data_IF_502670172489
#
_entry.id   IF_502670172489
#
_cell.length_a   1.000
_cell.length_b   1.000
_cell.length_c   1.000
_cell.angle_alpha   90.00
_cell.angle_beta   90.00
_cell.angle_gamma   90.00
#
_symmetry.space_group_name_H-M   'P 1'
#
loop_
_entity.id
_entity.type
_entity.pdbx_description
1 polymer ?
#
# COMPACT_ATOMS: atom_id res chain seq x y z
N UNK A 1 -10.04 7.12 9.11
CA UNK A 1 -10.46 8.35 9.35
C UNK A 1 -11.37 9.34 8.87
N UNK A 2 -11.90 9.56 7.61
CA UNK A 2 -13.08 10.33 6.69
C UNK A 2 -13.98 10.38 7.66
N UNK A 3 -14.45 9.01 7.81
CA UNK A 3 -15.67 8.57 8.65
C UNK A 3 -15.56 9.43 10.08
N UNK A 4 -14.51 9.57 10.78
CA UNK A 4 -14.43 10.18 11.97
C UNK A 4 -14.16 11.55 11.92
N UNK A 5 -13.34 11.90 10.59
CA UNK A 5 -13.41 13.62 10.50
C UNK A 5 -14.40 14.46 10.37
N UNK A 6 -15.53 13.62 9.88
CA UNK A 6 -16.96 13.63 9.40
C UNK A 6 -18.08 13.83 10.81
N UNK A 7 -17.38 12.95 11.51
CA UNK A 7 -18.59 12.66 12.91
C UNK A 7 -17.93 13.50 14.44
N UNK A 8 -16.40 14.18 13.96
CA UNK A 8 -15.97 15.04 15.10
C UNK A 8 -16.68 16.33 14.82
N UNK A 9 -17.28 16.96 13.49
CA UNK A 9 -17.51 17.67 13.11
C UNK A 9 -18.86 18.14 13.49
N UNK A 10 -19.27 16.90 13.21
CA UNK A 10 -21.30 17.31 13.24
C UNK A 10 -21.37 17.03 15.10
N UNK A 11 -20.52 15.91 15.50
CA UNK A 11 -20.78 15.91 17.18
C UNK A 11 -20.46 16.60 17.66
N UNK A 12 -19.89 17.99 17.52
CA UNK A 12 -18.46 19.04 18.27
C UNK A 12 -19.00 19.27 19.55
N UNK A 13 -20.56 19.56 19.74
CA UNK A 13 -21.28 19.67 21.28
C UNK A 13 -21.20 19.00 22.14
N UNK A 14 -21.52 17.37 21.44
CA UNK A 14 -21.39 16.46 22.22
C UNK A 14 -20.18 15.93 22.45
N UNK A 15 -19.15 16.10 21.41
CA UNK A 15 -17.56 15.71 22.47
C UNK A 15 -17.35 16.76 22.95
N UNK A 16 -17.79 17.92 23.50
CA UNK A 16 -17.33 19.08 24.23
C UNK A 16 -17.94 18.91 25.65
N UNK A 17 -19.06 18.48 25.83
CA UNK A 17 -20.07 18.36 26.82
C UNK A 17 -19.80 16.87 27.34
N UNK A 18 -19.02 16.11 26.57
CA UNK A 18 -18.96 14.49 27.23
C UNK A 18 -19.83 13.44 26.77
N UNK A 19 -20.94 14.12 26.03
CA UNK A 19 -21.88 13.10 26.22
C UNK A 19 -21.06 11.98 24.78
N UNK A 20 -20.48 12.64 23.96
CA UNK A 20 -20.21 11.46 23.44
C UNK A 20 -18.58 11.32 23.00
N UNK A 21 -17.93 10.35 22.60
CA UNK A 21 -16.49 10.08 22.48
C UNK A 21 -16.31 9.45 21.13
N UNK A 22 -15.37 9.66 20.66
CA UNK A 22 -15.21 9.06 19.61
C UNK A 22 -13.73 8.64 19.81
N UNK A 23 -13.22 7.24 19.88
CA UNK A 23 -11.89 6.31 19.90
C UNK A 23 -11.52 6.07 18.40
N UNK A 24 -10.33 6.22 18.04
CA UNK A 24 -9.95 5.95 16.64
C UNK A 24 -8.92 4.77 17.09
N UNK A 25 -8.83 3.24 16.59
CA UNK A 25 -7.77 2.85 16.55
C UNK A 25 -7.30 2.09 15.62
N UNK A 26 -5.73 2.78 15.47
CA UNK A 26 -5.23 2.56 14.25
C UNK A 26 -3.76 1.84 14.41
N UNK A 27 -2.85 1.47 13.76
CA UNK A 27 -1.36 0.57 13.88
C UNK A 27 -0.90 2.38 13.99
N UNK A 28 -0.51 3.58 12.69
CA UNK A 28 0.02 4.22 12.29
C UNK A 28 -1.01 5.45 12.80
N UNK A 29 -0.16 6.03 13.05
CA UNK A 29 -0.37 7.72 14.15
C UNK A 29 -0.76 8.58 12.53
N UNK A 30 -0.96 8.14 11.49
CA UNK A 30 -1.25 8.84 10.23
C UNK A 30 -1.98 8.12 9.16
N UNK A 31 -2.72 8.97 8.16
CA UNK A 31 -3.26 8.46 7.61
C UNK A 31 -2.24 8.48 6.29
N UNK A 32 -1.89 7.53 5.24
CA UNK A 32 -0.86 7.05 3.53
C UNK A 32 -2.51 8.16 2.82
N UNK A 33 -1.63 8.62 1.73
CA UNK A 33 -2.50 9.25 0.40
C UNK A 33 -1.62 8.27 -0.36
N UNK A 34 -1.97 7.11 -0.59
CA UNK A 34 -1.31 6.47 -1.46
C UNK A 34 -1.58 6.57 -3.12
N UNK A 35 -2.89 7.53 -3.37
CA UNK A 35 -2.20 8.14 -4.83
C UNK A 35 -0.76 8.67 -4.99
N UNK A 36 -0.51 9.18 -4.31
CA UNK A 36 1.03 10.00 -4.38
C UNK A 36 2.19 8.93 -3.83
N UNK A 37 2.08 7.59 -3.39
CA UNK A 37 3.62 6.65 -3.07
C UNK A 37 4.09 6.53 -4.42
N UNK A 38 3.47 6.22 -5.61
CA UNK A 38 4.77 6.31 -6.80
C UNK A 38 5.73 7.60 -7.22
N UNK A 39 5.27 9.04 -6.88
CA UNK A 39 5.73 9.91 -6.90
C UNK A 39 6.43 9.66 -5.33
N UNK A 40 6.26 9.59 -4.37
CA UNK A 40 7.36 10.01 -3.49
C UNK A 40 8.15 8.57 -3.59
N UNK A 41 8.39 7.66 -3.71
CA UNK A 41 9.02 6.26 -4.25
C UNK A 41 10.08 6.61 -5.21
N UNK A 42 9.38 7.77 -6.30
CA UNK A 42 10.20 8.22 -7.13
C UNK A 42 11.52 9.45 -6.90
N UNK A 43 11.58 10.11 -6.07
CA UNK A 43 12.24 11.28 -5.19
C UNK A 43 11.03 12.60 -5.83
N UNK A 44 9.92 12.22 -6.33
CA UNK A 44 9.37 13.90 -6.77
C UNK A 44 8.55 14.76 -6.07
N UNK A 45 8.24 13.83 -4.52
CA UNK A 45 7.69 14.57 -3.28
C UNK A 45 8.34 13.62 -2.26
N UNK A 46 8.65 14.46 -1.35
CA UNK A 46 9.07 13.66 0.19
C UNK A 46 7.76 12.54 0.24
N UNK A 47 7.98 11.52 1.08
CA UNK A 47 7.60 11.09 2.02
C UNK A 47 6.61 11.35 3.12
N UNK A 48 7.12 12.07 3.32
CA UNK A 48 6.15 12.94 4.72
C UNK A 48 5.40 13.96 3.83
N UNK A 49 5.42 14.21 2.94
CA UNK A 49 4.03 14.82 2.60
C UNK A 49 3.04 14.10 1.64
N UNK A 50 3.86 12.49 1.61
CA UNK A 50 1.90 11.58 1.12
C UNK A 50 0.98 11.20 2.67
N UNK A 51 1.99 11.43 4.02
CA UNK A 51 0.61 11.09 5.20
C UNK A 51 0.05 12.59 5.50
N UNK A 52 -0.63 11.77 6.00
CA UNK A 52 -1.68 13.25 6.94
C UNK A 52 -1.85 12.62 8.75
N UNK A 53 -1.17 13.48 9.57
CA UNK A 53 -0.49 13.29 11.05
C UNK A 53 -2.16 13.33 11.76
N UNK A 54 -2.95 11.91 12.29
CA UNK A 54 -4.05 12.11 12.53
C UNK A 54 -4.39 12.70 13.54
N UNK A 55 -3.12 13.03 15.03
CA UNK A 55 -3.50 13.73 15.90
C UNK A 55 -3.81 15.61 15.51
N UNK A 56 -3.79 15.45 14.30
CA UNK A 56 -3.81 17.01 14.07
C UNK A 56 -4.78 17.49 12.93
N UNK A 57 -5.52 16.07 12.54
CA UNK A 57 -6.84 16.87 12.23
C UNK A 57 -8.41 15.50 12.79
N UNK A 58 -7.82 15.09 14.01
CA UNK A 58 -9.10 14.11 14.51
C UNK A 58 -8.52 14.71 15.98
N UNK A 59 -8.53 16.31 16.34
CA UNK A 59 -8.46 16.55 17.30
C UNK A 59 -9.43 16.75 18.55
N UNK A 60 -10.44 16.47 18.26
CA UNK A 60 -11.92 16.12 18.98
C UNK A 60 -11.64 14.54 19.01
N UNK A 61 -10.95 13.14 18.89
CA UNK A 61 -10.99 12.33 18.87
C UNK A 61 -9.95 11.76 19.96
N UNK A 62 -10.22 10.55 20.44
CA UNK A 62 -9.00 9.68 20.92
C UNK A 62 -8.64 8.94 20.60
N UNK A 63 -7.53 9.02 20.40
CA UNK A 63 -6.42 8.08 19.35
C UNK A 63 -5.79 7.36 20.15
N UNK A 64 -6.20 5.72 19.72
CA UNK A 64 -5.02 5.10 20.38
C UNK A 64 -4.18 3.89 19.20
N UNK A 65 -2.91 4.35 19.19
CA UNK A 65 -1.85 4.03 18.19
C UNK A 65 -1.45 2.31 18.77
N UNK A 66 -2.55 1.15 18.02
CA UNK A 66 -2.32 -0.05 18.33
C UNK A 66 -3.18 -1.20 17.47
N UNK A 67 -3.21 -1.90 17.05
CA UNK A 67 -3.34 -2.79 16.25
C UNK A 67 -5.15 -3.80 17.01
N UNK A 68 -6.08 -4.02 16.48
CA UNK A 68 -7.43 -4.20 16.91
C UNK A 68 -7.06 -5.84 16.76
N UNK A 69 -6.75 -6.78 17.19
CA UNK A 69 -6.97 -8.11 17.16
C UNK A 69 -8.17 -8.93 17.02
N UNK A 70 -9.25 -8.43 17.88
CA UNK A 70 -10.18 -8.81 17.65
C UNK A 70 -11.70 -8.24 17.89
N UNK A 71 -12.67 -8.53 17.45
CA UNK A 71 -14.20 -7.72 18.16
C UNK A 71 -14.96 -8.92 18.25
N UNK A 72 -15.56 -8.66 19.54
CA UNK A 72 -16.60 -9.52 19.81
C UNK A 72 -17.83 -8.37 19.68
N UNK A 73 -18.73 -8.50 19.17
CA UNK A 73 -19.89 -7.73 18.83
C UNK A 73 -20.89 -8.02 19.45
N UNK A 74 -21.07 -9.10 20.04
CA UNK A 74 -22.18 -10.10 20.96
C UNK A 74 -21.94 -9.16 22.56
N UNK A 75 -20.69 -8.72 22.67
CA UNK A 75 -20.36 -8.27 24.04
C UNK A 75 -20.25 -6.44 24.02
N UNK A 76 -20.26 -6.22 22.92
CA UNK A 76 -19.49 -4.88 21.80
C UNK A 76 -18.27 -4.51 22.59
N UNK A 77 -17.32 -4.95 22.41
CA UNK A 77 -15.86 -5.13 22.67
C UNK A 77 -14.85 -5.51 21.41
N UNK A 78 -13.63 -4.33 21.86
CA UNK A 78 -12.70 -5.04 20.67
C UNK A 78 -11.68 -5.16 21.64
N UNK A 79 -10.35 -5.95 21.53
CA UNK A 79 -9.06 -6.00 21.89
C UNK A 79 -8.22 -5.41 21.02
N UNK A 80 -7.18 -4.78 21.65
CA UNK A 80 -6.31 -3.79 21.27
C UNK A 80 -4.93 -4.04 21.55
N UNK A 81 -4.36 -4.37 21.13
CA UNK A 81 -2.76 -4.37 21.35
C UNK A 81 -2.07 -3.40 21.08
N UNK A 82 -1.10 -2.91 22.19
CA UNK A 82 -0.37 -1.41 21.78
C UNK A 82 1.25 -1.79 21.79
N UNK A 83 1.87 -1.02 21.83
CA UNK A 83 3.04 -0.78 22.02
C UNK A 83 3.77 -0.68 23.57
N UNK A 84 2.71 -0.49 24.18
CA UNK A 84 2.74 -1.27 25.59
C UNK A 84 2.22 -2.29 26.15
N UNK A 85 1.53 -3.40 25.08
CA UNK A 85 1.31 -4.80 25.52
C UNK A 85 2.59 -5.51 25.44
N UNK A 86 2.61 -6.53 26.57
CA UNK A 86 3.48 -7.58 26.38
C UNK A 86 3.55 -8.60 24.91
N UNK A 87 4.54 -9.52 25.04
CA UNK A 87 4.55 -10.58 23.83
C UNK A 87 3.19 -11.73 24.36
N UNK A 88 3.18 -11.72 25.49
CA UNK A 88 2.08 -12.88 26.18
C UNK A 88 0.85 -11.80 26.14
N UNK A 89 0.50 -10.79 25.47
CA UNK A 89 -0.84 -9.95 25.33
C UNK A 89 -1.05 -9.68 27.06
N UNK A 90 -0.45 -9.33 28.16
CA UNK A 90 -0.72 -8.71 29.45
C UNK A 90 -0.56 -7.02 28.89
N UNK A 91 -1.49 -6.29 29.15
CA UNK A 91 -1.71 -4.72 28.92
C UNK A 91 -2.35 -4.74 27.80
N UNK A 92 -2.91 -5.92 27.24
CA UNK A 92 -4.02 -5.05 26.08
C UNK A 92 -5.17 -4.42 26.27
N UNK A 93 -5.63 -3.47 25.15
CA UNK A 93 -6.57 -2.96 26.01
C UNK A 93 -8.03 -3.35 25.06
N UNK A 94 -8.77 -3.54 25.92
CA UNK A 94 -10.23 -3.69 25.50
C UNK A 94 -11.07 -2.52 26.21
N UNK A 95 -11.65 -2.01 24.46
CA UNK A 95 -12.33 -0.88 24.38
C UNK A 95 -14.18 -1.29 24.01
N UNK A 96 -14.85 -0.66 25.14
CA UNK A 96 -16.79 -0.76 24.80
C UNK A 96 -16.63 0.00 23.69
N UNK A 97 -17.75 -0.01 23.58
CA UNK A 97 -18.63 0.78 22.51
C UNK A 97 -20.07 0.73 21.99
N UNK A 98 -20.84 1.67 21.70
CA UNK A 98 -21.89 1.59 21.53
C UNK A 98 -22.19 1.48 19.86
N UNK A 99 -21.73 2.10 19.28
CA UNK A 99 -21.45 2.11 17.48
C UNK A 99 -20.31 1.54 16.81
N UNK A 100 -19.86 0.46 16.58
CA UNK A 100 -18.63 0.32 15.80
C UNK A 100 -18.53 0.62 14.50
N UNK A 101 -17.34 1.17 13.92
CA UNK A 101 -16.62 1.51 12.20
C UNK A 101 -15.92 0.59 12.12
N UNK A 102 -16.11 -0.28 11.23
CA UNK A 102 -14.78 -1.21 10.98
C UNK A 102 -14.35 -0.74 9.68
N UNK A 103 -13.29 -0.57 9.26
CA UNK A 103 -12.98 -0.08 7.92
C UNK A 103 -11.38 -0.53 8.00
N UNK A 104 -10.77 -1.65 8.78
CA UNK A 104 -9.13 -1.67 8.72
C UNK A 104 -8.46 -2.02 6.89
N UNK A 105 -9.45 -1.58 5.85
CA UNK A 105 -9.44 -1.44 4.44
C UNK A 105 -8.51 -3.12 4.25
N UNK A 106 -7.67 -3.53 3.41
CA UNK A 106 -6.91 -4.22 2.76
C UNK A 106 -5.47 -4.34 2.87
N UNK A 107 -5.20 -5.95 3.21
CA UNK A 107 -3.18 -5.86 3.14
C UNK A 107 -3.39 -6.71 1.51
N UNK A 108 -2.18 -6.93 1.53
CA UNK A 108 -1.31 -7.50 -0.23
C UNK A 108 -1.34 -8.57 -0.22
N UNK A 109 -2.31 -9.50 -1.08
CA UNK A 109 -2.47 -10.86 -1.46
C UNK A 109 -1.24 -11.46 -1.98
N UNK A 110 -0.60 -12.30 -0.86
CA UNK A 110 0.02 -13.32 -1.10
C UNK A 110 -0.37 -14.15 -1.70
N UNK A 111 0.39 -15.04 -3.33
CA UNK A 111 0.19 -15.75 -3.70
C UNK A 111 1.38 -17.36 -2.97
N UNK A 112 0.55 -18.20 -2.62
CA UNK A 112 2.02 -19.21 -2.80
C UNK A 112 3.01 -19.85 -3.88
N UNK A 113 3.53 -18.60 -4.19
CA UNK A 113 4.54 -18.81 -5.29
C UNK A 113 6.08 -19.30 -4.36
N UNK A 114 6.34 -20.32 -4.93
CA UNK A 114 7.85 -20.10 -4.40
C UNK A 114 8.81 -19.22 -4.61
N UNK A 115 9.47 -18.73 -3.21
CA UNK A 115 10.41 -17.45 -3.54
C UNK A 115 9.99 -16.18 -2.77
N UNK A 116 8.57 -16.15 -3.14
CA UNK A 116 7.68 -14.55 -2.73
C UNK A 116 7.48 -14.35 -1.56
N UNK A 117 8.01 -15.26 -0.52
CA UNK A 117 7.68 -14.68 0.50
C UNK A 117 8.84 -14.08 1.14
N UNK A 118 10.35 -14.55 0.67
CA UNK A 118 11.79 -14.19 0.89
C UNK A 118 12.16 -13.19 -0.12
N UNK A 119 11.58 -13.29 -1.20
CA UNK A 119 12.64 -12.11 -2.40
C UNK A 119 11.34 -10.99 -2.74
N UNK A 120 10.25 -11.16 -2.51
CA UNK A 120 8.98 -9.99 -3.24
C UNK A 120 8.83 -8.54 -2.12
N UNK A 121 8.74 -7.91 -3.14
CA UNK A 121 8.51 -6.74 -2.36
C UNK A 121 7.67 -5.88 -2.48
N UNK A 122 6.58 -5.59 -1.29
CA UNK A 122 5.52 -5.36 -1.35
C UNK A 122 5.75 -3.42 -2.15
N UNK A 123 4.46 -2.79 -1.90
CA UNK A 123 4.18 -1.43 -2.81
C UNK A 123 2.97 -0.90 -2.21
N UNK A 124 2.63 -0.94 -0.68
CA UNK A 124 1.29 -0.27 -0.48
C UNK A 124 1.50 0.65 0.84
N UNK A 125 2.35 0.63 1.53
CA UNK A 125 3.25 1.23 2.31
C UNK A 125 3.98 2.46 2.01
N UNK A 126 4.31 3.45 2.69
CA UNK A 126 5.31 4.39 3.18
C UNK A 126 6.68 4.05 2.74
N UNK A 127 6.76 2.98 3.88
CA UNK A 127 8.06 2.25 4.22
C UNK A 127 8.34 1.72 2.75
N UNK A 128 7.28 1.04 2.34
CA UNK A 128 7.67 -0.60 1.12
C UNK A 128 8.01 1.13 0.01
N UNK A 129 7.21 1.68 -0.39
CA UNK A 129 8.15 3.21 -0.99
C UNK A 129 9.30 3.66 -1.08
N UNK A 130 9.55 4.04 0.18
CA UNK A 130 11.06 4.36 1.00
C UNK A 130 11.83 3.34 0.36
N UNK A 131 11.59 1.76 0.94
CA UNK A 131 12.07 0.92 0.60
C UNK A 131 12.47 0.42 -0.87
N UNK A 132 11.89 0.62 -1.52
CA UNK A 132 11.80 -0.05 -2.62
C UNK A 132 12.62 0.94 -3.48
N UNK A 133 12.62 2.81 -3.56
CA UNK A 133 13.27 3.82 -4.25
C UNK A 133 15.04 3.37 -3.57
N UNK A 134 15.07 3.13 -2.33
CA UNK A 134 16.56 2.83 -1.38
C UNK A 134 17.02 1.42 -2.73
N UNK A 135 16.47 0.53 -2.25
CA UNK A 135 16.84 -0.69 -3.13
C UNK A 135 16.80 -0.56 -4.98
N UNK A 136 16.20 0.25 -5.18
CA UNK A 136 16.49 0.51 -6.58
C UNK A 136 17.86 1.18 -7.04
N UNK A 137 18.19 2.11 -6.21
CA UNK A 137 19.52 2.70 -6.45
C UNK A 137 20.57 1.77 -5.56
N UNK A 138 20.34 1.18 -4.61
CA UNK A 138 21.30 0.29 -4.33
C UNK A 138 21.49 -0.69 -5.15
N UNK A 139 20.90 -1.31 -5.61
CA UNK A 139 20.85 -2.56 -7.06
C UNK A 139 21.74 -1.68 -8.27
N UNK A 140 21.43 -0.33 -8.28
CA UNK A 140 22.35 0.31 -9.57
C UNK A 140 23.49 1.09 -8.82
N UNK A 141 24.14 0.69 -7.66
CA UNK A 141 25.65 1.15 -6.54
C UNK A 141 26.27 -0.80 -6.63
N UNK A 142 25.33 -1.77 -6.71
CA UNK A 142 25.73 -3.01 -6.90
C UNK A 142 25.81 -2.97 -8.24
N UNK A 143 25.59 -3.03 -9.54
CA UNK A 143 26.08 -3.31 -10.79
C UNK A 143 27.11 -2.25 -10.76
N UNK A 144 27.28 -0.99 -10.61
CA UNK A 144 28.41 -0.05 -10.50
C UNK A 144 29.22 -0.37 -10.29
N UNK A 145 29.42 -1.41 -9.52
CA UNK A 145 30.50 -1.77 -8.56
C UNK A 145 30.95 -3.28 -8.54
N UNK A 146 30.31 -3.82 -8.85
CA UNK A 146 30.27 -5.35 -9.55
C UNK A 146 31.47 -6.02 -10.77
N UNK A 147 32.32 -6.82 -10.95
CA UNK A 147 32.92 -6.99 -12.14
C UNK A 147 32.39 -8.40 -12.72
N UNK A 148 31.21 -9.37 -11.67
CA UNK A 148 30.45 -10.00 -12.35
C UNK A 148 29.15 -9.77 -12.79
N UNK A 149 29.02 -9.75 -14.19
CA UNK A 149 28.25 -10.00 -15.14
C UNK A 149 27.00 -11.08 -14.54
N UNK A 150 26.67 -11.31 -14.10
CA UNK A 150 25.65 -12.44 -13.45
C UNK A 150 25.22 -11.46 -12.73
N UNK A 151 25.78 -11.07 -11.53
CA UNK A 151 25.47 -9.98 -10.48
C UNK A 151 24.79 -8.84 -11.09
N UNK A 152 25.63 -8.05 -12.08
CA UNK A 152 25.10 -6.99 -12.67
C UNK A 152 23.62 -7.06 -13.88
N UNK A 153 23.56 -8.19 -14.26
CA UNK A 153 22.50 -8.27 -14.46
C UNK A 153 21.32 -8.37 -14.08
N UNK A 154 21.49 -9.09 -13.22
CA UNK A 154 20.25 -9.65 -11.88
C UNK A 154 20.26 -8.50 -11.65
N UNK A 155 20.70 -7.49 -11.21
CA UNK A 155 20.95 -6.24 -10.26
C UNK A 155 20.24 -5.38 -11.09
N UNK A 156 20.35 -5.14 -12.30
CA UNK A 156 19.48 -4.08 -13.28
C UNK A 156 18.57 -4.89 -14.06
N UNK A 157 17.82 -5.70 -13.13
CA UNK A 157 16.57 -6.39 -14.05
C UNK A 157 15.61 -6.56 -12.80
N UNK A 158 14.66 -5.78 -13.25
CA UNK A 158 13.31 -5.01 -12.04
C UNK A 158 12.18 -5.77 -12.28
N UNK A 159 11.60 -6.50 -11.83
CA UNK A 159 10.31 -7.25 -12.46
C UNK A 159 9.21 -6.99 -11.47
N UNK A 160 7.74 -6.89 -12.15
CA UNK A 160 7.00 -5.74 -11.21
C UNK A 160 5.79 -6.79 -11.70
N UNK A 161 5.49 -7.01 -10.74
CA UNK A 161 3.62 -8.24 -11.06
C UNK A 161 2.63 -7.64 -10.29
N UNK A 162 1.83 -7.76 -11.88
CA UNK A 162 0.31 -6.74 -11.13
C UNK A 162 0.06 -5.62 -12.23
N UNK A 163 -0.34 -5.81 -13.15
CA UNK A 163 -1.00 -4.77 -14.10
C UNK A 163 -1.82 -3.63 -13.87
N UNK A 164 -2.44 -3.24 -12.43
CA UNK A 164 -3.04 -2.47 -11.51
C UNK A 164 -2.61 -1.15 -11.35
N UNK A 165 -3.46 -0.04 -10.82
CA UNK A 165 -2.46 0.81 -10.52
C UNK A 165 -1.50 1.17 -10.09
N UNK A 166 -1.17 -0.08 -8.62
CA UNK A 166 -0.09 0.27 -8.09
C UNK A 166 1.24 0.14 -8.68
N UNK A 167 1.31 -0.86 -9.68
CA UNK A 167 2.28 -2.11 -9.62
C UNK A 167 2.99 -0.57 -11.69
N UNK A 168 1.58 -0.42 -12.51
CA UNK A 168 1.83 0.20 -13.27
C UNK A 168 2.27 1.33 -12.93
N UNK A 169 2.00 2.54 -12.33
CA UNK A 169 2.23 3.95 -11.47
C UNK A 169 3.86 3.66 -10.53
N UNK A 170 4.20 2.28 -9.64
CA UNK A 170 5.07 2.67 -9.78
C UNK A 170 6.52 2.26 -10.21
N UNK A 171 6.06 1.29 -11.18
CA UNK A 171 7.19 0.64 -12.00
C UNK A 171 7.88 2.10 -13.01
N UNK A 172 6.15 2.73 -13.47
CA UNK A 172 6.94 4.14 -14.48
C UNK A 172 7.48 5.09 -14.00
N UNK A 173 7.28 5.66 -12.54
CA UNK A 173 7.53 6.56 -12.00
C UNK A 173 9.43 5.78 -11.63
N UNK A 174 9.14 4.68 -10.84
CA UNK A 174 10.67 4.15 -10.33
C UNK A 174 11.93 3.97 -12.04
N UNK A 175 10.89 3.80 -12.82
CA UNK A 175 12.02 3.49 -14.28
C UNK A 175 12.79 5.18 -14.72
N UNK A 176 11.48 6.20 -14.42
CA UNK A 176 12.11 7.39 -14.86
C UNK A 176 13.26 8.13 -13.60
N UNK A 177 12.88 7.49 -12.51
CA UNK A 177 14.01 7.76 -11.78
C UNK A 177 15.37 7.26 -11.92
N UNK A 178 15.28 5.38 -12.25
CA UNK A 178 16.50 5.12 -12.17
C UNK A 178 17.21 5.47 -13.42
N UNK A 179 16.46 5.81 -14.77
CA UNK A 179 16.99 6.39 -16.01
C UNK A 179 17.08 7.56 -15.82
N UNK A 180 17.11 8.49 -15.01
CA UNK A 180 17.54 10.13 -14.68
C UNK A 180 18.95 9.76 -13.67
N UNK A 181 19.06 8.91 -12.65
CA UNK A 181 19.88 8.57 -11.86
C UNK A 181 21.35 7.76 -12.37
N UNK A 182 20.96 7.40 -13.86
CA UNK A 182 22.27 6.62 -14.46
C UNK A 182 22.74 7.40 -15.05
N UNK A 183 22.45 9.14 -15.36
CA UNK A 183 23.26 9.83 -15.52
C UNK A 183 24.42 10.01 -14.77
N UNK A 184 23.98 9.61 -13.68
CA UNK A 184 25.59 10.08 -12.53
C UNK A 184 26.45 8.72 -12.35
N UNK A 185 26.55 7.67 -13.14
CA UNK A 185 26.63 6.46 -13.76
C UNK A 185 27.59 6.25 -14.18
N UNK A 186 29.33 5.71 -14.23
CA UNK A 186 30.03 5.84 -15.24
C UNK A 186 30.02 4.59 -16.37
N UNK A 187 29.46 4.00 -15.74
CA UNK A 187 29.09 2.49 -16.24
C UNK A 187 27.99 1.89 -16.47
N UNK A 188 27.01 2.68 -16.51
CA UNK A 188 25.20 2.17 -16.79
C UNK A 188 24.88 3.37 -17.46
N UNK A 189 24.06 2.24 -18.45
CA UNK A 189 23.63 3.41 -19.12
C UNK A 189 21.56 3.15 -19.22
N UNK A 190 21.16 3.94 -19.93
CA UNK A 190 19.93 3.67 -19.34
C UNK A 190 18.89 2.03 -20.26
N UNK A 191 19.87 2.12 -21.58
CA UNK A 191 19.48 0.93 -22.17
C UNK A 191 19.86 -0.51 -21.62
N UNK A 192 20.97 -0.74 -20.25
CA UNK A 192 21.27 -1.27 -18.94
C UNK A 192 19.90 -2.15 -18.57
N UNK A 193 19.08 -0.70 -18.19
CA UNK A 193 18.25 -1.25 -17.13
C UNK A 193 16.92 -1.94 -17.62
N UNK A 194 16.41 -3.09 -17.48
CA UNK A 194 15.56 -4.16 -17.86
C UNK A 194 14.24 -4.08 -16.75
N UNK A 195 13.66 -3.14 -17.22
CA UNK A 195 11.98 -3.32 -16.72
C UNK A 195 10.75 -4.59 -16.78
N UNK A 196 10.24 -5.00 -16.68
CA UNK A 196 9.50 -6.04 -16.92
C UNK A 196 8.04 -6.18 -16.17
N UNK A 197 7.18 -6.09 -16.62
CA UNK A 197 5.74 -5.78 -16.33
C UNK A 197 5.17 -7.22 -16.25
N UNK A 198 4.43 -7.82 -15.21
CA UNK A 198 4.06 -9.28 -15.60
C UNK A 198 2.35 -9.09 -15.16
N UNK A 199 1.67 -9.37 -16.15
CA UNK A 199 -0.12 -9.30 -16.00
C UNK A 199 -0.79 -10.55 -16.12
N UNK A 200 -1.42 -11.31 -15.18
CA UNK A 200 -2.21 -12.49 -16.10
C UNK A 200 -3.61 -12.22 -16.27
N UNK A 201 -3.90 -11.11 -16.55
CA UNK A 201 -4.95 -11.18 -17.58
C UNK A 201 -4.33 -10.49 -18.86
N UNK A 202 -5.02 -10.13 -19.72
CA UNK A 202 -5.11 -9.89 -21.34
C UNK A 202 -4.55 -8.05 -21.32
N UNK A 203 -4.71 -7.24 -20.28
CA UNK A 203 -4.90 -5.83 -20.06
C UNK A 203 -4.22 -5.44 -18.76
N UNK A 204 -3.67 -4.12 -18.52
CA UNK A 204 -3.18 -3.21 -17.66
C UNK A 204 -4.20 -2.13 -17.41
N UNK A 205 -4.76 -1.43 -15.98
CA UNK A 205 -5.39 -0.66 -15.60
C UNK A 205 -6.83 -0.71 -16.28
N UNK A 206 -7.64 -2.14 -15.99
CA UNK A 206 -8.93 -2.74 -16.29
C UNK A 206 -9.26 -1.06 -16.25
N UNK A 207 -9.45 0.07 -15.17
CA UNK A 207 -10.72 0.57 -14.66
C UNK A 207 -10.64 1.83 -15.86
N UNK A 208 -9.58 2.53 -16.54
CA UNK A 208 -9.06 3.27 -17.42
C UNK A 208 -10.04 2.71 -18.68
N UNK A 209 -10.35 1.65 -18.98
CA UNK A 209 -11.26 0.85 -20.08
C UNK A 209 -9.97 0.44 -21.43
N UNK A 210 -10.58 -0.16 -21.95
CA UNK A 210 -9.50 -1.16 -23.07
C UNK A 210 -8.47 -0.19 -23.43
N UNK A 211 -9.26 1.10 -24.55
CA UNK A 211 -8.25 1.92 -25.47
C UNK A 211 -7.14 2.17 -24.37
N UNK A 212 -7.46 2.72 -23.55
CA UNK A 212 -6.90 3.58 -22.46
C UNK A 212 -5.64 2.73 -21.74
N UNK A 213 -5.85 1.31 -21.36
CA UNK A 213 -4.84 0.69 -21.27
C UNK A 213 -4.30 0.10 -22.03
N UNK A 214 -4.97 -0.16 -23.66
CA UNK A 214 -4.08 -0.34 -24.98
C UNK A 214 -2.95 0.47 -25.09
N UNK A 215 -3.47 1.72 -25.14
CA UNK A 215 -2.16 3.26 -24.79
C UNK A 215 -0.89 3.48 -24.00
N UNK A 216 -1.42 2.73 -22.90
CA UNK A 216 -1.05 3.21 -21.79
C UNK A 216 0.27 1.94 -21.93
N UNK A 217 -0.14 0.20 -22.46
CA UNK A 217 0.47 -0.96 -22.66
C UNK A 217 2.32 -0.25 -23.76
N UNK A 218 1.48 0.36 -24.57
CA UNK A 218 2.21 1.68 -25.87
C UNK A 218 3.31 2.22 -25.53
N UNK A 219 2.81 2.82 -24.55
CA UNK A 219 3.70 3.93 -23.67
C UNK A 219 4.63 3.42 -23.01
N UNK A 220 4.58 2.30 -22.25
CA UNK A 220 5.37 1.51 -21.54
C UNK A 220 6.30 1.12 -22.75
N UNK A 221 5.62 0.30 -23.44
CA UNK A 221 6.54 -0.32 -24.32
C UNK A 221 8.02 0.81 -25.07
N UNK A 222 7.19 1.78 -25.67
CA UNK A 222 7.99 2.96 -26.08
C UNK A 222 9.34 3.46 -25.62
N UNK A 223 9.14 3.07 -24.36
CA UNK A 223 10.08 2.96 -23.21
C UNK A 223 11.23 1.85 -22.91
N UNK A 224 11.25 0.94 -23.81
CA UNK A 224 11.92 -0.30 -23.21
C UNK A 224 11.35 -1.30 -22.17
N UNK A 225 10.57 -0.93 -21.58
CA UNK A 225 9.55 -1.70 -20.25
C UNK A 225 8.60 -3.14 -21.20
N UNK A 226 9.47 -3.88 -20.74
CA UNK A 226 8.76 -5.86 -21.24
C UNK A 226 7.57 -5.48 -21.02
N UNK A 227 6.37 -5.47 -21.30
CA UNK A 227 4.65 -5.89 -21.01
C UNK A 227 4.54 -7.34 -21.77
N UNK A 228 4.75 -8.01 -20.18
CA UNK A 228 3.89 -9.26 -20.60
C UNK A 228 2.28 -9.64 -20.02
N UNK A 229 1.81 -9.44 -20.86
CA UNK A 229 0.27 -9.83 -20.92
C UNK A 229 -0.34 -11.41 -20.97
N UNK A 230 -1.28 -11.97 -20.06
CA UNK A 230 -1.81 -13.56 -19.94
C UNK A 230 -0.33 -13.48 -19.32
N UNK A 231 -0.08 -13.94 -18.91
CA UNK A 231 1.21 -14.18 -18.15
C UNK A 231 1.61 -14.29 -16.27
N UNK A 232 1.75 -15.38 -16.16
CA UNK A 232 1.82 -15.44 -14.06
C UNK A 232 3.38 -15.61 -14.13
N UNK A 233 3.73 -15.33 -12.94
CA UNK A 233 4.90 -15.54 -12.22
C UNK A 233 4.54 -16.65 -11.17
N UNK A 234 5.67 -18.40 -11.83
CA UNK A 234 5.40 -19.48 -11.31
C UNK A 234 6.16 -19.25 -9.94
N UNK A 235 7.26 -19.09 -10.16
CA UNK A 235 8.59 -19.24 -9.24
C UNK A 235 9.73 -17.84 -9.20
N UNK A 236 9.78 -17.64 -8.60
CA UNK A 236 11.06 -16.48 -8.10
C UNK A 236 12.75 -16.78 -6.91
N UNK A 237 12.46 -18.04 -6.70
CA UNK A 237 13.60 -19.14 -6.12
C UNK A 237 14.81 -19.09 -6.59
N UNK A 238 15.93 -18.42 -5.47
CA UNK A 238 17.26 -18.28 -6.43
C UNK A 238 17.25 -17.19 -7.01
N UNK A 239 16.44 -16.09 -6.82
CA UNK A 239 16.39 -14.97 -7.59
C UNK A 239 16.66 -14.65 -8.70
N UNK A 240 15.57 -15.59 -9.05
CA UNK A 240 15.16 -16.04 -10.68
C UNK A 240 13.86 -15.59 -10.79
N UNK A 241 13.36 -14.91 -11.70
CA UNK A 241 12.00 -14.72 -11.76
C UNK A 241 11.35 -15.56 -12.84
N UNK A 242 10.63 -16.47 -12.72
CA UNK A 242 10.22 -17.80 -13.79
C UNK A 242 9.06 -17.32 -14.38
N UNK A 243 8.50 -17.35 -15.30
CA UNK A 243 7.12 -16.92 -15.92
C UNK A 243 6.51 -18.05 -16.83
N UNK A 244 5.29 -18.12 -16.65
CA UNK A 244 4.41 -19.33 -17.19
C UNK A 244 4.52 -19.60 -18.39
N UNK A 245 5.21 -18.37 -19.24
CA UNK A 245 5.30 -18.86 -21.19
C UNK A 245 7.17 -19.29 -20.51
N UNK A 246 7.39 -19.75 -19.84
CA UNK A 246 8.83 -20.61 -19.83
C UNK A 246 10.00 -19.20 -19.64
N UNK A 247 9.99 -17.99 -19.94
CA UNK A 247 10.48 -17.16 -19.33
C UNK A 247 11.17 -16.61 -18.55
N UNK A 248 12.52 -16.49 -18.27
CA UNK A 248 13.33 -16.65 -17.02
C UNK A 248 14.55 -15.08 -16.56
N UNK A 249 13.99 -14.30 -15.87
CA UNK A 249 15.00 -13.33 -15.41
C UNK A 249 15.77 -13.46 -14.29
N UNK A 250 16.81 -13.51 -14.29
CA UNK A 250 17.86 -13.72 -13.05
C UNK A 250 17.38 -11.71 -12.46
N UNK A 251 16.86 -12.01 -11.51
CA UNK A 251 16.40 -10.69 -10.52
C UNK A 251 16.77 -10.56 -9.32
N UNK A 252 17.59 -9.22 -8.94
CA UNK A 252 17.17 -8.91 -7.79
C UNK A 252 16.24 -8.17 -6.82
N UNK A 253 15.27 -7.42 -7.90
CA UNK A 253 13.94 -7.09 -7.59
C UNK A 253 12.99 -7.89 -7.87
N UNK A 254 12.55 -7.99 -6.83
CA UNK A 254 10.78 -8.37 -7.20
C UNK A 254 9.73 -7.48 -6.86
N UNK A 255 9.29 -6.87 -7.58
CA UNK A 255 7.94 -6.21 -6.59
C UNK A 255 6.67 -6.89 -7.11
N UNK A 256 5.65 -6.94 -5.83
CA UNK A 256 4.80 -7.54 -6.17
C UNK A 256 3.33 -6.64 -5.53
N UNK A 257 2.50 -6.60 -7.07
CA UNK A 257 1.39 -5.87 -6.64
C UNK A 257 0.09 -6.63 -7.26
N UNK A 258 0.42 -7.48 -7.28
CA UNK A 258 -0.63 -8.55 -7.76
C UNK A 258 -2.05 -8.88 -6.64
N UNK A 259 -2.89 -8.17 -6.72
CA UNK A 259 -4.14 -7.81 -5.59
C UNK A 259 -3.68 -7.68 -4.31
N UNK A 260 -5.34 -7.73 -3.15
CA UNK A 260 -5.39 -7.22 -2.53
C UNK A 260 -6.68 -8.48 -1.34
N UNK A 261 -6.27 -8.56 -0.29
CA UNK A 261 -7.22 -8.91 0.42
C UNK A 261 -7.39 -8.38 2.08
N UNK A 262 -8.74 -8.83 2.22
CA UNK A 262 -9.84 -8.01 3.09
C UNK A 262 -8.37 -8.25 4.46
N UNK A 263 -8.76 -7.31 5.75
CA UNK A 263 -7.63 -7.39 6.55
C UNK A 263 -7.63 -8.78 7.25
N UNK A 264 -6.88 -8.94 7.71
CA UNK A 264 -6.93 -10.66 9.38
C UNK A 264 -7.60 -10.28 10.19
N UNK A 265 -7.97 -8.95 10.58
CA UNK A 265 -9.01 -8.90 11.88
C UNK A 265 -10.71 -9.07 11.44
N UNK A 266 -10.81 -9.31 10.15
CA UNK A 266 -11.96 -9.30 10.07
C UNK A 266 -12.32 -10.74 10.25
N UNK A 267 -11.23 -11.55 10.32
CA UNK A 267 -11.57 -13.63 10.70
C UNK A 267 -11.56 -13.56 11.93
N UNK A 268 -10.99 -12.59 12.99
CA UNK A 268 -10.69 -12.33 13.99
C UNK A 268 -12.53 -11.44 14.88
N UNK A 269 -13.86 -11.72 13.95
CA UNK A 269 -14.93 -11.01 14.51
C UNK A 269 -15.83 -11.99 14.23
N UNK A 270 -17.17 -11.73 15.09
CA UNK A 270 -18.68 -12.66 15.06
C UNK A 270 -19.12 -11.88 14.20
N UNK A 271 -18.87 -10.92 13.25
CA UNK A 271 -19.18 -10.53 12.26
C UNK A 271 -19.52 -11.25 11.25
N UNK A 272 -20.73 -11.53 10.21
CA UNK A 272 -21.03 -11.93 9.07
C UNK A 272 -20.32 -11.39 7.85
N UNK A 273 -19.58 -12.42 7.29
CA UNK A 273 -18.46 -12.54 6.08
C UNK A 273 -18.98 -13.03 4.86
N UNK A 274 -18.79 -12.91 3.90
CA UNK A 274 -18.51 -12.86 2.86
C UNK A 274 -17.57 -14.24 2.27
N UNK A 275 -18.06 -15.10 1.09
CA UNK A 275 -16.85 -16.30 1.12
C UNK A 275 -15.43 -15.65 0.56
N UNK A 276 -15.32 -14.29 0.39
CA UNK A 276 -14.37 -13.19 -0.43
C UNK A 276 -13.75 -12.66 0.98
N UNK A 277 -14.19 -12.82 2.30
CA UNK A 277 -13.42 -12.45 3.28
C UNK A 277 -14.06 -10.74 3.90
N UNK A 278 -14.80 -10.00 3.09
CA UNK A 278 -15.79 -8.79 3.67
C UNK A 278 -16.56 -9.25 4.20
N UNK A 279 -16.63 -8.08 5.32
CA UNK A 279 -17.86 -8.13 5.96
C UNK A 279 -19.14 -8.12 4.90
N UNK A 280 -20.33 -8.73 4.99
CA UNK A 280 -21.55 -8.71 4.68
C UNK A 280 -22.40 -6.81 4.94
N UNK A 281 -22.44 -6.32 4.13
CA UNK A 281 -22.99 -5.17 4.65
C UNK A 281 -24.72 -4.89 3.48
N UNK A 282 -25.25 -3.93 4.70
CA UNK A 282 -26.47 -3.13 3.80
C UNK A 282 -26.31 -2.10 3.07
N UNK A 283 -27.05 -1.71 1.99
CA UNK A 283 -26.87 -0.62 0.90
C UNK A 283 -27.02 1.30 1.92
N UNK A 284 -26.79 0.70 3.44
CA UNK A 284 -26.53 1.69 4.41
C UNK A 284 -25.83 1.55 5.04
N UNK A 285 -25.12 0.77 4.26
CA UNK A 285 -23.97 0.80 4.93
C UNK A 285 -23.38 -0.01 6.21
N UNK A 286 -24.70 -0.72 7.12
CA UNK A 286 -24.70 -1.38 8.10
C UNK A 286 -24.30 -2.79 7.98
N UNK A 287 -23.84 -3.83 9.11
CA UNK A 287 -23.20 -5.15 8.77
C UNK A 287 -24.28 -5.33 8.71
N UNK A 288 -24.84 -6.76 7.70
CA UNK A 288 -26.45 -7.07 7.60
C UNK A 288 -26.07 -8.12 8.97
N UNK A 289 -27.47 -7.96 9.68
CA UNK A 289 -28.11 -8.58 10.54
C UNK A 289 -27.76 -8.19 12.32
N UNK A 290 -26.40 -7.32 12.51
CA UNK A 290 -25.80 -6.64 13.16
C UNK A 290 -26.51 -4.99 13.46
N UNK A 291 -26.97 -4.94 14.48
CA UNK A 291 -27.17 -3.63 14.49
C UNK A 291 -26.01 -2.99 15.48
N UNK A 292 -26.14 -1.67 15.49
CA UNK A 292 -24.91 -0.43 15.78
C UNK A 292 -23.59 -0.92 14.97
N UNK A 293 -23.18 -2.24 14.17
CA UNK A 293 -21.92 -2.47 13.31
C UNK A 293 -22.14 -2.09 11.88
N UNK A 294 -20.81 -1.09 11.74
CA UNK A 294 -21.29 -0.55 10.32
C UNK A 294 -19.60 -0.82 9.76
N UNK A 295 -19.57 -0.90 8.60
CA UNK A 295 -18.51 -0.67 7.43
C UNK A 295 -18.51 0.19 6.51
N UNK A 296 -17.05 0.61 5.43
CA UNK A 296 -16.98 1.09 4.48
C UNK A 296 -15.57 0.17 4.38
N UNK A 297 -15.57 0.86 2.91
CA UNK A 297 -14.09 0.86 2.01
C UNK A 297 -13.69 -0.88 1.42
N UNK A 298 -13.12 -1.03 1.58
CA UNK A 298 -12.20 -2.55 0.96
C UNK A 298 -12.74 -3.62 1.74
N UNK A 299 -13.04 -3.41 3.24
CA UNK A 299 -13.32 -4.20 4.26
C UNK A 299 -14.61 -4.53 3.92
N UNK A 300 -15.65 -3.68 3.06
CA UNK A 300 -17.44 -4.21 3.44
C UNK A 300 -17.17 -4.37 2.13
N UNK A 301 -18.12 -5.74 1.82
CA UNK A 301 -18.84 -5.59 0.61
C UNK A 301 -20.48 -5.07 0.09
N UNK A 302 -20.38 -3.94 0.37
CA UNK A 302 -21.76 -2.89 -0.14
C UNK A 302 -22.12 -3.44 -1.42
N UNK A 303 -23.74 -3.52 -1.66
CA UNK A 303 -24.65 -3.80 -2.57
C UNK A 303 -24.13 -2.35 -3.53
N UNK A 304 -23.68 -2.51 -4.75
CA UNK A 304 -23.62 -1.64 -5.88
C UNK A 304 -24.82 -1.12 -6.66
N UNK A 305 -26.03 0.06 -6.02
CA UNK A 305 -27.32 -0.27 -6.43
C UNK A 305 -27.25 1.03 -8.12
N UNK A 306 -25.92 0.80 -8.65
CA UNK A 306 -26.32 1.88 -9.54
C UNK A 306 -25.24 0.42 -10.87
N UNK A 307 -24.83 -0.35 -10.34
CA UNK A 307 -25.15 -1.49 -11.62
C UNK A 307 -25.98 -1.97 -12.05
N UNK A 308 -25.54 -2.29 -13.35
CA UNK A 308 -26.75 -2.88 -14.39
C UNK A 308 -27.20 -4.70 -13.98
N UNK A 309 -26.05 -5.16 -13.32
CA UNK A 309 -26.38 -6.85 -12.80
C UNK A 309 -26.52 -6.67 -11.37
N UNK A 310 -27.77 -7.34 -11.11
CA UNK A 310 -28.42 -7.41 -9.44
C UNK A 310 -26.96 -8.02 -8.57
N UNK A 311 -26.93 -7.81 -7.53
CA UNK A 311 -26.20 -8.72 -6.54
C UNK A 311 -24.55 -8.66 -7.03
N UNK A 312 -24.46 -7.41 -7.59
CA UNK A 312 -23.11 -6.21 -7.63
C UNK A 312 -22.61 -5.80 -6.28
N UNK A 313 -21.29 -5.94 -5.91
CA UNK A 313 -20.58 -5.14 -4.88
C UNK A 313 -19.84 -3.99 -5.69
N UNK A 314 -19.61 -2.82 -4.58
CA UNK A 314 -18.87 -1.88 -5.15
C UNK A 314 -17.68 -2.59 -5.19
N UNK A 315 -16.49 -1.60 -6.36
CA UNK A 315 -15.10 -2.42 -6.15
C UNK A 315 -14.38 -1.58 -4.95
N UNK A 316 -13.70 -2.48 -4.65
CA UNK A 316 -12.86 -2.10 -2.99
C UNK A 316 -11.56 -1.22 -4.04
N UNK A 317 -11.83 0.06 -3.79
CA UNK A 317 -11.07 1.36 -4.08
C UNK A 317 -11.38 2.54 -3.18
N UNK A 318 -10.17 3.19 -3.06
CA UNK A 318 -10.75 4.60 -2.19
C UNK A 318 -12.20 5.69 -2.73
N UNK A 319 -11.83 5.36 -4.08
CA UNK A 319 -13.32 6.29 -5.00
C UNK A 319 -14.85 5.86 -4.17
N UNK A 320 -14.82 4.88 -3.72
CA UNK A 320 -15.73 4.16 -2.86
C UNK A 320 -15.52 4.55 -1.75
N UNK A 321 -14.76 3.89 -0.86
CA UNK A 321 -14.31 4.01 0.64
C UNK A 321 -14.33 5.50 1.09
N UNK A 322 -13.77 6.48 0.34
CA UNK A 322 -14.00 8.43 0.25
C UNK A 322 -15.59 8.25 0.49
N UNK A 323 -16.66 8.37 -0.25
CA UNK A 323 -18.02 8.21 -0.46
C UNK A 323 -18.67 7.72 0.65
N UNK A 324 -18.05 6.30 0.62
CA UNK A 324 -18.92 5.59 1.41
C UNK A 324 -18.57 6.28 3.12
N UNK A 325 -17.75 6.51 3.59
CA UNK A 325 -17.11 6.96 4.66
C UNK A 325 -18.05 8.17 5.16
N UNK A 326 -18.55 8.98 4.01
CA UNK A 326 -19.24 10.58 4.06
C UNK A 326 -20.82 9.47 4.80
N UNK A 327 -21.72 9.21 4.03
CA UNK A 327 -22.90 8.42 3.98
C UNK A 327 -22.54 7.58 5.75
N UNK A 328 -21.78 6.75 5.51
CA UNK A 328 -21.87 6.05 7.00
C UNK A 328 -21.59 7.03 8.15
N UNK A 329 -20.93 7.76 8.19
CA UNK A 329 -21.04 9.30 9.19
C UNK A 329 -22.19 9.25 9.53
N UNK A 330 -23.05 9.90 8.45
CA UNK A 330 -24.41 10.37 8.44
C UNK A 330 -25.66 9.17 9.30
N UNK A 331 -24.95 7.94 8.45
CA UNK A 331 -26.26 7.16 9.44
C UNK A 331 -25.90 6.40 10.32
N UNK A 332 -24.49 6.31 11.23
CA UNK A 332 -24.38 6.45 12.36
C UNK A 332 -24.88 7.34 13.04
N UNK A 333 -24.71 8.92 13.15
CA UNK A 333 -25.49 9.47 13.80
C UNK A 333 -27.27 9.60 13.23
N UNK A 334 -27.51 9.05 12.70
CA UNK A 334 -29.41 8.59 11.81
C UNK A 334 -29.42 7.72 13.10
N UNK A 335 -29.01 6.74 13.22
CA UNK A 335 -29.16 5.33 14.11
C UNK A 335 -28.77 5.70 15.71
N UNK A 336 -27.87 6.37 16.07
CA UNK A 336 -28.20 7.09 17.13
C UNK A 336 -29.61 8.47 17.62
N UNK A 337 -29.55 8.75 16.59
CA UNK A 337 -30.38 10.08 16.59
C UNK A 337 -31.69 9.35 16.46
N UNK A 338 -32.70 7.89 16.08
CA UNK A 338 -33.34 7.09 15.76
C UNK A 338 -34.16 7.75 14.49
N UNK A 339 -33.19 8.24 13.74
CA UNK A 339 -33.96 8.99 11.82
C UNK A 339 -33.75 7.85 11.14
N UNK A 340 -34.11 8.05 9.78
CA UNK A 340 -34.17 7.11 8.82
C UNK A 340 -32.61 6.81 8.43
N UNK A 341 -32.40 5.73 7.47
CA UNK A 341 -30.73 6.11 6.97
C UNK A 341 -30.98 6.13 5.46
N UNK A 342 -29.87 6.05 4.92
CA UNK A 342 -29.44 6.31 3.37
C UNK A 342 -28.56 5.81 3.19
N UNK A 343 -29.61 4.67 1.89
CA UNK A 343 -28.76 4.47 1.11
C UNK A 343 -27.25 5.03 0.57
N UNK A 344 -26.11 4.21 0.31
CA UNK A 344 -25.13 4.17 -0.69
C UNK A 344 -25.41 4.44 -1.95
N UNK A 345 -25.28 5.44 -2.95
CA UNK A 345 -25.24 5.27 -4.41
C UNK A 345 -24.18 5.71 -5.17
N UNK A 346 -23.16 5.20 -5.77
CA UNK A 346 -22.51 6.31 -6.36
C UNK A 346 -21.75 5.43 -7.84
N UNK A 347 -22.47 5.68 -8.84
CA UNK A 347 -21.58 5.87 -10.23
C UNK A 347 -20.34 6.43 -10.13
N UNK A 348 -19.37 5.28 -11.01
CA UNK A 348 -18.19 5.46 -11.39
C UNK A 348 -17.82 6.81 -11.97
N UNK A 349 -17.55 7.93 -11.46
CA UNK A 349 -16.96 9.39 -12.86
C UNK A 349 -15.82 8.56 -13.99
N UNK A 350 -15.17 8.27 -13.31
CA UNK A 350 -13.94 7.97 -13.83
C UNK A 350 -12.54 7.43 -13.23
N UNK A 351 -11.93 7.20 -14.27
CA UNK A 351 -9.97 7.00 -13.23
C UNK A 351 -8.99 8.00 -14.64
N UNK A 352 -8.13 7.62 -13.42
CA UNK A 352 -6.50 8.21 -13.97
C UNK A 352 -5.78 7.61 -13.12
N UNK A 353 -4.38 7.29 -14.30
CA UNK A 353 -3.43 6.46 -14.36
C UNK A 353 -1.80 7.76 -14.67
N UNK A 354 -1.14 7.53 -13.73
CA UNK A 354 0.41 8.31 -13.93
C UNK A 354 1.05 7.41 -15.11
N UNK A 355 1.78 7.18 -15.78
CA UNK A 355 3.06 6.67 -16.72
C UNK A 355 4.05 7.19 -16.84
N UNK A 356 4.55 7.97 -15.10
CA UNK A 356 5.90 8.47 -14.99
C UNK A 356 5.73 10.18 -15.53
N UNK A 357 6.60 10.27 -15.69
CA UNK A 357 6.89 12.14 -16.07
C UNK A 357 6.35 12.77 -17.32
N UNK A 358 5.20 13.36 -16.90
CA UNK A 358 4.63 13.87 -18.48
C UNK A 358 3.60 13.31 -18.92
N UNK A 359 3.55 12.26 -18.88
CA UNK A 359 2.84 10.83 -19.29
C UNK A 359 1.75 10.27 -18.08
N UNK A 360 0.45 10.14 -18.67
CA UNK A 360 -0.80 9.56 -17.98
C UNK A 360 -1.92 8.92 -19.29
N UNK A 361 -3.01 8.47 -18.36
CA UNK A 361 -4.11 8.28 -19.01
C UNK A 361 -5.20 8.73 -18.34
N UNK A 362 -6.31 8.98 -18.90
CA UNK A 362 -7.48 8.85 -18.02
C UNK A 362 -8.65 8.90 -18.81
N UNK A 363 -9.66 8.29 -18.20
CA UNK A 363 -11.01 8.29 -18.72
C UNK A 363 -12.30 8.85 -17.91
N UNK A 364 -12.69 10.06 -18.04
CA UNK A 364 -13.54 10.85 -16.70
C UNK A 364 -14.67 11.38 -17.46
N UNK A 365 -15.67 11.09 -16.94
CA UNK A 365 -16.98 11.70 -17.92
C UNK A 365 -17.30 11.49 -18.93
N UNK A 366 -16.48 9.97 -19.67
CA UNK A 366 -17.03 9.64 -20.79
C UNK A 366 -15.59 10.19 -22.23
N UNK A 367 -14.83 11.13 -21.59
CA UNK A 367 -13.67 11.90 -22.31
C UNK A 367 -11.98 11.24 -21.97
N UNK A 368 -11.79 10.36 -22.88
CA UNK A 368 -10.72 10.02 -22.99
C UNK A 368 -9.52 10.66 -23.00
N UNK A 369 -8.35 10.93 -22.16
CA UNK A 369 -7.45 12.03 -22.50
C UNK A 369 -5.90 10.86 -22.60
N UNK A 370 -4.73 11.25 -22.87
CA UNK A 370 -3.74 10.92 -23.07
C UNK A 370 -2.73 11.85 -23.16
N UNK A 371 -1.61 11.66 -22.62
CA UNK A 371 0.36 11.74 -22.80
C UNK A 371 -0.12 12.91 -21.03
N UNK A 372 0.49 14.32 -21.58
CA UNK A 372 1.06 15.51 -20.54
C UNK A 372 -0.44 16.24 -20.01
N UNK A 373 -1.55 16.30 -20.97
CA UNK A 373 -2.81 16.79 -20.71
C UNK A 373 -3.26 15.55 -19.51
N UNK A 374 -3.57 14.07 -19.51
CA UNK A 374 -4.01 13.19 -18.61
C UNK A 374 -2.86 13.04 -17.63
N UNK A 375 -2.04 13.33 -17.47
CA UNK A 375 -0.93 13.65 -16.21
C UNK A 375 -1.24 14.72 -15.73
N UNK A 376 -1.18 15.96 -16.23
CA UNK A 376 -1.66 16.71 -15.50
C UNK A 376 -3.32 16.62 -14.80
N UNK A 377 -4.31 16.06 -15.55
CA UNK A 377 -5.35 15.97 -14.82
C UNK A 377 -5.05 14.84 -13.89
N UNK A 378 -4.53 13.93 -13.71
CA UNK A 378 -4.47 12.88 -12.16
C UNK A 378 -3.60 13.92 -11.33
N UNK A 379 -2.18 14.53 -11.22
CA UNK A 379 -2.21 15.71 -10.37
C UNK A 379 -3.10 16.43 -9.77
N UNK A 380 -3.45 17.40 -9.98
CA UNK A 380 -4.18 18.39 -10.40
C UNK A 380 -5.45 17.51 -9.23
N UNK A 381 -6.15 16.32 -9.94
CA UNK A 381 -7.16 15.58 -9.27
C UNK A 381 -6.45 15.04 -8.22
N UNK A 382 -5.46 14.85 -8.06
CA UNK A 382 -5.27 14.01 -6.20
C UNK A 382 -4.74 14.66 -5.48
N UNK A 383 -4.45 16.38 -5.63
CA UNK A 383 -3.74 17.51 -4.86
C UNK A 383 -5.02 17.98 -4.48
N UNK A 384 -6.17 18.09 -5.19
CA UNK A 384 -7.72 18.92 -4.80
C UNK A 384 -8.12 17.59 -3.54
N UNK A 385 -7.62 16.05 -3.51
CA UNK A 385 -8.37 15.52 -2.89
C UNK A 385 -7.37 15.10 -1.27
N UNK A 386 -6.35 15.54 -1.35
CA UNK A 386 -5.47 15.56 0.04
C UNK A 386 -6.41 16.52 0.76
N UNK A 387 -6.27 15.41 2.43
CA UNK A 387 -7.40 15.93 3.13
C UNK A 387 -7.18 17.42 3.75
N UNK A 388 -5.95 18.21 3.53
CA UNK A 388 -4.96 19.09 4.35
C UNK A 388 -4.80 20.17 3.46
N UNK A 389 -5.04 21.38 3.85
CA UNK A 389 -4.67 22.51 2.86
C UNK A 389 -3.26 22.74 3.05
N UNK A 390 -2.57 22.55 4.27
CA UNK A 390 -1.10 22.16 4.61
C UNK A 390 -0.07 21.17 3.24
N UNK A 391 -0.81 20.41 3.52
CA UNK A 391 -0.45 19.24 2.48
C UNK A 391 -0.50 19.07 0.84
N UNK A 392 -1.32 19.90 0.80
CA UNK A 392 -1.49 20.26 -0.69
C UNK A 392 -0.78 21.25 -1.22
N UNK A 393 -0.20 22.23 -0.06
CA UNK A 393 0.24 23.51 -0.53
C UNK A 393 1.94 22.97 -0.49
N UNK A 394 2.47 21.97 0.07
CA UNK A 394 3.85 21.62 0.79
C UNK A 394 3.68 20.35 -1.05
N UNK A 395 2.73 19.38 -1.49
CA UNK A 395 2.91 18.82 -2.94
C UNK A 395 3.06 19.96 -3.85
N UNK A 396 1.93 20.65 -3.51
CA UNK A 396 2.19 21.77 -5.19
C UNK A 396 3.88 22.35 -4.81
N UNK A 397 4.17 22.88 -3.64
CA UNK A 397 6.04 23.65 -3.67
C UNK A 397 6.71 22.61 -3.97
N UNK A 398 6.90 21.31 -3.74
CA UNK A 398 7.76 20.76 -4.24
C UNK A 398 7.59 19.76 -5.44
N UNK A 399 6.50 19.98 -6.08
CA UNK A 399 6.48 19.92 -7.37
C UNK A 399 6.83 20.95 -8.31
N UNK A 400 6.73 21.83 -7.84
CA UNK A 400 7.20 23.39 -8.33
C UNK A 400 8.96 23.10 -8.26
N UNK A 401 9.24 23.20 -6.91
CA UNK A 401 10.76 22.85 -6.92
C UNK A 401 11.45 21.56 -7.68
N UNK A 402 10.83 20.18 -7.92
CA UNK A 402 11.30 19.07 -8.76
C UNK A 402 11.43 19.73 -10.22
N UNK A 403 10.77 20.84 -10.59
CA UNK A 403 10.64 21.03 -11.89
C UNK A 403 11.93 21.92 -12.72
N UNK A 404 11.79 23.00 -11.14
CA UNK A 404 13.23 23.70 -10.99
C UNK A 404 14.76 23.08 -11.19
N UNK A 405 14.50 22.32 -10.23
CA UNK A 405 15.84 21.93 -9.57
C UNK A 405 15.88 20.39 -9.75
N UNK A 406 15.29 19.93 -10.35
CA UNK A 406 14.95 18.60 -10.72
C UNK A 406 14.72 17.08 -9.70
N UNK A 407 14.50 16.06 -9.81
CA UNK A 407 14.23 15.15 -8.84
C UNK A 407 15.89 15.09 -7.57
N UNK A 408 15.47 14.78 -6.42
CA UNK A 408 15.99 14.09 -5.45
C UNK A 408 16.19 12.53 -5.33
N UNK A 409 17.85 12.09 -6.12
CA UNK A 409 17.92 10.63 -6.26
C UNK A 409 18.59 10.31 -4.77
N UNK A 410 19.37 10.87 -3.94
CA UNK A 410 20.09 9.96 -2.55
C UNK A 410 18.69 9.35 -1.81
N UNK A 411 19.67 7.85 -1.44
CA UNK A 411 19.23 7.18 -0.61
C UNK A 411 20.09 7.38 0.46
N UNK A 412 18.83 7.43 1.39
CA UNK A 412 19.53 7.89 3.15
C UNK A 412 19.36 6.09 3.70
N UNK A 413 20.88 5.66 2.91
CA UNK A 413 21.10 4.07 3.17
C UNK A 413 20.93 3.58 4.54
N UNK A 414 21.08 3.89 5.69
CA UNK A 414 21.16 3.14 6.75
C UNK A 414 19.59 3.59 7.77
N UNK A 415 18.13 3.96 7.21
CA UNK A 415 17.63 3.64 8.03
C UNK A 415 16.61 2.73 8.71
N UNK A 416 17.65 1.71 8.23
CA UNK A 416 16.50 0.22 8.14
C UNK A 416 17.98 -0.48 9.78
N UNK A 417 19.08 -0.06 9.91
CA UNK A 417 19.73 0.57 11.39
C UNK A 417 20.40 1.46 11.65
N UNK A 418 19.91 2.12 12.49
CA UNK A 418 20.10 3.57 12.50
C UNK A 418 21.50 3.44 13.63
N UNK A 419 21.34 2.37 14.40
CA UNK A 419 22.44 2.16 15.63
C UNK A 419 23.68 1.84 14.97
N UNK A 420 23.76 1.59 13.61
CA UNK A 420 24.70 0.59 13.29
C UNK A 420 26.15 1.13 13.16
N UNK A 421 26.52 2.74 13.31
CA UNK A 421 27.63 3.43 13.49
C UNK A 421 28.08 3.79 15.07
N UNK A 422 27.05 3.75 15.98
CA UNK A 422 27.33 3.68 17.24
C UNK A 422 27.31 2.41 18.04
N UNK A 423 27.11 1.12 17.31
CA UNK A 423 27.34 0.25 17.98
C UNK A 423 28.49 -0.43 17.29
N UNK A 424 29.09 -0.28 16.16
CA UNK A 424 30.59 -0.47 16.05
C UNK A 424 31.12 0.36 16.77
N UNK A 425 31.18 2.13 16.91
CA UNK A 425 31.77 2.96 18.33
C UNK A 425 31.54 1.82 19.31
N UNK A 426 30.54 1.36 19.75
CA UNK A 426 30.41 0.30 20.95
C UNK A 426 31.79 -0.55 21.07
N UNK A 427 32.44 -1.39 20.22
CA UNK A 427 33.01 -2.10 19.47
C UNK A 427 32.51 -3.34 19.38
N UNK A 428 31.42 -3.34 18.84
CA UNK A 428 30.24 -4.26 17.74
C UNK A 428 31.20 -4.76 16.87
N UNK A 429 31.18 -6.14 16.30
CA UNK A 429 32.26 -6.30 15.41
C UNK A 429 31.67 -5.88 14.21
N UNK A 430 32.20 -5.68 13.27
CA UNK A 430 31.48 -5.22 11.74
C UNK A 430 30.63 -6.30 11.50
N UNK A 431 29.39 -5.95 11.39
CA UNK A 431 28.21 -6.55 10.67
C UNK A 431 28.20 -5.71 9.32
N UNK A 432 28.33 -6.57 8.14
CA UNK A 432 28.26 -6.10 7.11
C UNK A 432 26.54 -6.02 6.56
N UNK A 433 26.62 -4.27 6.37
CA UNK A 433 25.18 -3.62 6.12
C UNK A 433 24.44 -4.74 4.95
N UNK A 434 23.39 -5.08 4.83
CA UNK A 434 22.95 -5.67 3.92
C UNK A 434 22.93 -6.60 2.82
N UNK A 435 23.09 -7.81 3.54
CA UNK A 435 23.18 -9.05 3.21
C UNK A 435 22.57 -10.34 4.38
N UNK A 436 21.46 -10.68 3.92
CA UNK A 436 21.03 -12.11 4.72
C UNK A 436 22.08 -12.98 4.53
N UNK A 437 22.62 -13.09 6.12
CA UNK A 437 23.88 -14.10 6.30
C UNK A 437 23.22 -15.54 6.01
N UNK A 438 24.38 -16.42 5.42
CA UNK A 438 23.69 -18.18 5.44
C UNK A 438 23.41 -18.00 6.70
N UNK A 439 21.76 -19.03 6.91
CA UNK A 439 21.26 -19.19 7.79
C UNK A 439 22.20 -20.03 9.00
N UNK A 440 22.45 -19.48 10.26
CA UNK A 440 23.43 -20.55 10.98
C UNK A 440 22.49 -21.84 10.75
N UNK A 441 23.23 -22.92 10.98
CA UNK A 441 22.19 -24.58 11.13
C UNK A 441 22.22 -24.49 12.63
N UNK A 442 20.96 -24.74 12.93
CA UNK A 442 20.28 -24.89 14.58
C UNK A 442 21.43 -25.66 15.00
N UNK A 443 21.84 -25.21 16.08
CA UNK A 443 22.44 -25.91 16.84
C UNK A 443 22.00 -27.10 17.46
N UNK A 444 21.88 -28.41 17.35
CA UNK A 444 21.28 -29.35 17.59
C UNK A 444 22.24 -30.13 18.12
N UNK A 445 22.18 -29.71 19.67
CA UNK A 445 22.96 -30.02 21.17
C UNK A 445 22.37 -31.47 21.25
N UNK A 446 23.54 -32.18 20.47
CA UNK A 446 23.89 -33.47 20.79
C UNK A 446 25.10 -33.59 21.55
N UNK A 447 25.29 -33.59 23.27
CA UNK A 447 26.24 -33.78 23.70
C UNK A 447 26.99 -35.29 23.80
N UNK A 448 28.33 -35.32 22.99
CA UNK A 448 28.96 -37.02 23.10
C UNK A 448 28.96 -37.29 24.51
N UNK A 449 28.63 -38.16 25.17
CA UNK A 449 28.70 -39.17 26.07
C UNK A 449 30.52 -39.82 25.88
N UNK A 450 30.61 -39.72 26.92
CA UNK A 450 32.56 -39.73 27.46
C UNK A 450 32.37 -41.13 28.00
N UNK A 451 32.78 -42.42 27.42
CA UNK A 451 33.13 -43.49 28.07
C UNK A 451 34.36 -43.65 28.85
N UNK A 452 34.40 -43.33 29.72
CA UNK A 452 35.84 -43.61 30.70
C UNK A 452 35.26 -43.37 32.59
N UNK A 453 35.03 -44.77 32.90
CA UNK A 453 36.08 -45.08 33.93
C UNK A 453 35.35 -46.84 34.20
N UNK A 454 35.89 -47.38 33.79
CA UNK A 454 36.16 -48.94 34.44
C UNK A 454 37.18 -49.30 35.51
N UNK A 455 37.14 -48.76 36.30
CA UNK A 455 37.92 -49.93 37.38
C UNK A 455 37.86 -49.74 38.61
#
# INVERSE_FOLDING_TARGET
>A
MYTALRLQRKLKQRLKSGDAEIVVVTPEPYMTYQPFLPEAAAGSISPRHVVVPLRRVLNDCTIVIGEARSIDHAKRTATVTTLATGEDGTGALEIGYDEIVIAPGSVSRTLPVPGLAEFGIGFKTVEEAIGLRNHVIEQMDIASATRDPAIRDAALTFVFVGGGYAGVEALAELEDMARYTARYYHNIKPADLKWILVEASGRILPEVGEAMGTYAIGELRGRNIDVRLDTRLDTCEDRVAVLSDGSRFPTRTLVWTAGVKPAPLLAATDLPLTERGRLRCTATLGVEDMPHAWAAGDAAAVPDLTASEPGRETAPNAQHAVRQAKVLADNVLASVDGRPLKEYRHACVGSVASLGLHKGVAHVYGRKLKGYPAWLMHRTYHLSRVPTFNRKARVLAEWTLSGLFKREIVSLGSLEHPRAEFELAAGGGFGTPGLPGPGRPKDTGESPDDPRTDT
#
